data_IF_189558422708
#
_entry.id   IF_189558422708
#
_cell.length_a   1.000
_cell.length_b   1.000
_cell.length_c   1.000
_cell.angle_alpha   90.00
_cell.angle_beta   90.00
_cell.angle_gamma   90.00
#
_symmetry.space_group_name_H-M   'P 1'
#
loop_
_entity.id
_entity.type
_entity.pdbx_description
1 polymer ?
#
# COMPACT_ATOMS: atom_id res chain seq x y z
N UNK A 1 4.46 -19.31 20.37
CA UNK A 1 3.12 -19.17 20.78
C UNK A 1 2.33 -19.64 19.74
N UNK A 2 0.86 -20.52 20.27
CA UNK A 2 0.09 -21.01 18.83
C UNK A 2 -1.02 -20.21 19.00
N UNK A 3 -2.26 -19.87 18.44
CA UNK A 3 -3.11 -19.63 18.51
C UNK A 3 -3.98 -19.66 20.02
N UNK A 4 -4.18 -21.13 20.51
CA UNK A 4 -4.93 -21.06 21.56
C UNK A 4 -3.97 -20.49 22.40
N UNK A 5 -2.79 -20.33 22.67
CA UNK A 5 -2.25 -19.98 23.41
C UNK A 5 -2.86 -18.63 23.77
N UNK A 6 -2.64 -17.85 23.03
CA UNK A 6 -2.63 -16.47 22.90
C UNK A 6 -4.26 -16.11 23.42
N UNK A 7 -5.10 -17.12 23.05
CA UNK A 7 -7.02 -17.12 23.32
C UNK A 7 -7.12 -17.51 24.59
N UNK A 8 -5.96 -18.06 25.33
CA UNK A 8 -6.29 -18.32 26.77
C UNK A 8 -5.89 -16.97 27.71
N UNK A 9 -4.90 -16.37 26.87
CA UNK A 9 -3.85 -15.23 27.29
C UNK A 9 -5.04 -14.43 26.97
N UNK A 10 -5.43 -14.03 25.98
CA UNK A 10 -6.71 -12.72 26.30
C UNK A 10 -7.95 -13.73 26.97
N UNK A 11 -8.30 -14.36 27.03
CA UNK A 11 -9.60 -15.03 28.17
C UNK A 11 -9.19 -14.71 29.39
N UNK A 12 -8.08 -14.55 30.14
CA UNK A 12 -7.89 -14.34 30.85
C UNK A 12 -7.65 -13.09 31.77
N UNK A 13 -7.40 -12.32 30.74
CA UNK A 13 -6.91 -11.09 30.99
C UNK A 13 -8.41 -10.44 30.70
N UNK A 14 -9.22 -10.75 30.26
CA UNK A 14 -10.83 -10.01 30.37
C UNK A 14 -11.52 -10.88 31.47
N UNK A 15 -11.24 -11.65 32.28
CA UNK A 15 -11.75 -12.21 33.17
C UNK A 15 -12.81 -13.07 32.35
N UNK A 16 -13.06 -13.99 31.44
CA UNK A 16 -14.03 -14.29 31.07
C UNK A 16 -13.71 -15.86 31.30
N UNK A 17 -14.89 -17.00 31.80
CA UNK A 17 -14.55 -18.12 31.91
C UNK A 17 -14.23 -19.18 30.82
N UNK A 18 -13.65 -20.18 31.41
CA UNK A 18 -13.97 -21.33 29.82
C UNK A 18 -14.96 -21.81 29.60
N UNK A 19 -15.80 -22.27 30.36
CA UNK A 19 -17.33 -22.76 30.01
C UNK A 19 -17.76 -21.64 28.80
N UNK A 20 -17.70 -20.13 29.69
CA UNK A 20 -18.51 -18.91 28.40
C UNK A 20 -18.02 -19.06 26.84
N UNK A 21 -16.79 -19.32 26.87
CA UNK A 21 -16.02 -19.26 25.77
C UNK A 21 -16.54 -20.35 24.59
N UNK A 22 -16.61 -21.57 25.11
CA UNK A 22 -16.00 -23.09 24.95
C UNK A 22 -17.56 -23.84 24.70
N UNK A 23 -18.46 -23.65 25.64
CA UNK A 23 -19.49 -24.12 25.84
C UNK A 23 -20.68 -24.56 24.40
N UNK A 24 -20.55 -25.54 23.72
CA UNK A 24 -20.97 -26.62 22.51
C UNK A 24 -20.24 -26.23 21.37
N UNK A 25 -19.19 -25.87 21.52
CA UNK A 25 -18.29 -25.33 20.38
C UNK A 25 -16.89 -26.50 20.71
N UNK A 26 -16.53 -26.64 21.88
CA UNK A 26 -15.22 -27.45 22.30
C UNK A 26 -15.57 -28.56 23.89
N UNK A 27 -15.51 -29.78 23.78
CA UNK A 27 -15.54 -30.19 25.16
C UNK A 27 -14.49 -29.92 25.86
N UNK A 28 -14.23 -29.96 27.88
CA UNK A 28 -13.76 -29.66 28.42
C UNK A 28 -12.19 -30.39 27.84
N UNK A 29 -12.22 -31.15 27.69
CA UNK A 29 -10.64 -32.01 27.02
C UNK A 29 -10.24 -31.52 26.14
N UNK A 30 -11.34 -30.73 24.85
CA UNK A 30 -10.61 -30.20 23.73
C UNK A 30 -9.40 -28.64 24.03
N UNK A 31 -10.88 -28.04 24.91
CA UNK A 31 -10.39 -26.75 25.10
C UNK A 31 -9.25 -26.46 25.72
N UNK A 32 -9.39 -27.44 27.14
CA UNK A 32 -7.60 -27.57 27.63
C UNK A 32 -6.02 -27.70 26.38
N UNK A 33 -6.94 -28.74 25.95
CA UNK A 33 -5.73 -29.01 24.68
C UNK A 33 -5.18 -27.90 23.80
N UNK A 34 -6.20 -27.08 23.64
CA UNK A 34 -6.41 -26.00 22.52
C UNK A 34 -5.42 -25.18 23.19
N UNK A 35 -5.49 -24.31 24.03
CA UNK A 35 -5.56 -23.73 25.35
C UNK A 35 -3.74 -23.98 25.65
N UNK A 36 -3.76 -25.17 25.74
CA UNK A 36 -1.90 -25.48 25.96
C UNK A 36 -1.29 -25.34 24.74
N UNK A 37 -1.88 -25.39 23.04
CA UNK A 37 -1.27 -25.40 21.86
C UNK A 37 -1.25 -26.84 21.45
N UNK A 38 -1.70 -27.69 21.91
CA UNK A 38 -1.33 -28.89 22.08
C UNK A 38 -2.32 -29.83 20.66
N UNK A 39 -3.55 -28.92 20.55
CA UNK A 39 -3.95 -28.96 19.19
C UNK A 39 -4.58 -27.81 18.90
N UNK A 40 -4.85 -27.73 17.64
CA UNK A 40 -5.57 -26.58 16.37
C UNK A 40 -7.50 -26.89 16.93
N UNK A 41 -8.03 -26.19 16.36
CA UNK A 41 -9.71 -25.62 16.05
C UNK A 41 -9.52 -25.21 14.58
N UNK A 42 -10.76 -25.30 14.00
CA UNK A 42 -11.30 -25.16 12.58
C UNK A 42 -11.62 -23.52 12.94
N UNK A 43 -11.67 -23.13 11.69
CA UNK A 43 -11.46 -21.39 11.48
C UNK A 43 -13.04 -21.22 11.94
N UNK A 44 -13.83 -21.86 11.81
CA UNK A 44 -15.39 -21.53 12.15
C UNK A 44 -15.20 -21.91 13.74
N UNK A 45 -14.58 -22.51 13.90
CA UNK A 45 -14.66 -22.50 16.20
C UNK A 45 -14.23 -21.45 16.16
N UNK A 46 -13.20 -21.06 15.55
CA UNK A 46 -11.74 -20.37 15.95
C UNK A 46 -12.81 -18.83 16.26
N UNK A 47 -13.40 -18.46 15.21
CA UNK A 47 -14.03 -16.90 14.80
C UNK A 47 -15.16 -17.02 16.23
N UNK A 48 -15.81 -18.43 16.03
CA UNK A 48 -16.95 -18.30 17.43
C UNK A 48 -16.48 -18.32 18.60
N UNK A 49 -15.14 -18.31 18.97
CA UNK A 49 -14.22 -18.20 20.16
C UNK A 49 -13.86 -16.58 20.19
N UNK A 50 -13.54 -15.94 19.28
CA UNK A 50 -12.98 -14.52 19.49
C UNK A 50 -14.61 -13.99 19.23
N UNK A 51 -15.76 -13.67 18.89
CA UNK A 51 -16.80 -13.31 18.92
C UNK A 51 -17.38 -13.60 20.40
N UNK A 52 -17.25 -15.01 20.92
CA UNK A 52 -17.71 -14.86 22.75
C UNK A 52 -16.58 -14.39 23.48
N UNK A 53 -15.21 -13.90 22.75
CA UNK A 53 -14.19 -13.28 23.89
C UNK A 53 -14.43 -11.40 23.19
N UNK A 54 -15.42 -11.24 22.65
CA UNK A 54 -15.71 -9.92 21.88
C UNK A 54 -14.36 -9.32 21.05
N UNK A 55 -13.54 -10.27 20.75
CA UNK A 55 -12.24 -9.76 19.92
C UNK A 55 -12.41 -9.45 18.29
N UNK A 56 -12.21 -8.96 17.50
CA UNK A 56 -12.12 -8.38 16.27
C UNK A 56 -11.22 -9.23 15.56
N UNK A 57 -11.58 -10.42 14.84
CA UNK A 57 -10.53 -10.65 14.13
C UNK A 57 -9.33 -9.84 13.66
N UNK A 58 -9.47 -9.03 13.50
CA UNK A 58 -8.40 -7.77 12.94
C UNK A 58 -7.37 -7.54 14.80
N UNK A 59 -8.32 -7.39 15.41
CA UNK A 59 -7.27 -7.03 17.02
C UNK A 59 -6.49 -8.12 16.85
N UNK A 60 -6.96 -9.43 17.07
CA UNK A 60 -6.78 -11.40 17.23
C UNK A 60 -5.35 -11.01 16.26
N UNK A 61 -5.41 -10.92 15.11
CA UNK A 61 -4.40 -11.11 14.34
C UNK A 61 -2.70 -9.50 14.40
N UNK A 62 -3.79 -8.54 14.82
CA UNK A 62 -2.54 -7.83 15.38
C UNK A 62 -1.71 -8.28 16.47
N UNK A 63 -2.36 -8.80 17.48
CA UNK A 63 -1.84 -9.45 18.69
C UNK A 63 -0.99 -10.40 18.39
N UNK A 64 -1.26 -11.51 17.76
CA UNK A 64 -0.27 -12.44 16.97
C UNK A 64 0.59 -12.39 16.05
N UNK A 65 0.13 -11.26 15.51
CA UNK A 65 1.83 -10.81 14.82
C UNK A 65 2.55 -9.58 15.48
N UNK A 66 2.05 -9.92 16.76
CA UNK A 66 2.91 -9.25 17.24
C UNK A 66 4.25 -10.34 18.22
N UNK A 67 3.39 -10.97 18.50
CA UNK A 67 3.73 -12.16 18.88
C UNK A 67 5.04 -13.13 17.96
N UNK A 68 4.67 -13.17 16.83
CA UNK A 68 5.04 -13.56 16.07
C UNK A 68 6.26 -13.54 15.55
N UNK A 69 6.08 -12.16 15.12
CA UNK A 69 7.39 -11.39 15.19
C UNK A 69 8.84 -11.23 15.69
N UNK A 70 8.05 -11.59 17.23
CA UNK A 70 9.34 -11.93 17.98
C UNK A 70 9.98 -13.58 17.69
N UNK A 71 9.42 -13.92 17.13
CA UNK A 71 10.06 -15.25 16.99
C UNK A 71 10.33 -15.43 15.28
N UNK A 72 9.57 -14.51 14.55
CA UNK A 72 10.20 -14.72 12.89
C UNK A 72 11.73 -14.09 12.74
N UNK A 73 12.49 -15.06 11.86
CA UNK A 73 13.94 -14.06 11.23
C UNK A 73 13.28 -13.06 10.66
N UNK A 74 12.22 -13.00 9.89
CA UNK A 74 12.23 -12.36 8.84
C UNK A 74 10.84 -11.59 9.07
N UNK A 75 11.12 -10.09 9.05
CA UNK A 75 10.27 -8.89 8.95
C UNK A 75 9.45 -8.02 7.91
N UNK A 76 8.66 -8.84 7.30
CA UNK A 76 8.39 -8.53 5.65
C UNK A 76 7.47 -6.69 5.83
N UNK A 77 7.02 -6.47 6.84
CA UNK A 77 6.56 -5.41 6.65
C UNK A 77 7.75 -4.11 7.27
N UNK A 78 8.37 -4.30 8.15
CA UNK A 78 9.76 -3.48 8.87
C UNK A 78 10.35 -3.24 7.61
N UNK A 79 10.87 -4.48 6.66
CA UNK A 79 11.36 -4.51 5.59
C UNK A 79 11.25 -3.58 4.30
N UNK A 80 9.37 -3.83 3.96
CA UNK A 80 8.80 -2.79 3.05
C UNK A 80 9.07 -1.29 3.63
N UNK A 81 8.46 -1.04 4.85
CA UNK A 81 8.64 0.71 5.35
C UNK A 81 9.59 0.75 5.20
N UNK A 82 11.36 0.28 5.58
CA UNK A 82 12.52 0.57 5.49
C UNK A 82 12.75 0.77 4.15
N UNK A 83 12.67 0.10 3.35
CA UNK A 83 12.79 0.08 1.64
C UNK A 83 12.16 1.30 1.17
N UNK A 84 11.14 1.51 1.40
CA UNK A 84 10.61 2.73 1.18
C UNK A 84 10.41 3.89 1.25
N UNK A 85 11.19 3.98 2.58
CA UNK A 85 11.83 5.09 2.86
C UNK A 85 13.19 5.42 2.99
N UNK A 86 13.97 4.56 2.79
CA UNK A 86 15.55 4.47 2.31
C UNK A 86 15.42 4.83 1.07
N UNK A 87 14.49 4.40 0.04
CA UNK A 87 14.84 5.13 -1.36
C UNK A 87 13.61 6.21 -1.50
N UNK A 88 13.12 6.90 -0.47
CA UNK A 88 12.69 8.28 -0.06
C UNK A 88 14.02 9.14 0.08
N UNK A 89 14.41 8.90 0.88
CA UNK A 89 16.24 9.53 1.40
C UNK A 89 16.90 9.33 0.51
N UNK A 90 17.13 8.58 -0.72
CA UNK A 90 17.84 8.49 -1.96
C UNK A 90 19.16 7.51 -0.81
N UNK A 91 19.01 6.45 -0.01
CA UNK A 91 19.96 5.88 0.83
C UNK A 91 20.23 4.40 0.07
N UNK A 92 21.17 4.39 -1.10
CA UNK A 92 21.51 3.31 -1.83
C UNK A 92 21.74 2.12 -1.03
N UNK A 93 22.79 2.43 -0.15
CA UNK A 93 23.47 1.46 0.64
C UNK A 93 22.36 0.75 1.55
N UNK A 94 21.28 1.68 2.05
CA UNK A 94 20.15 0.60 3.11
C UNK A 94 19.46 -0.01 1.71
N UNK A 95 18.93 0.72 0.50
CA UNK A 95 18.24 -0.30 -0.20
C UNK A 95 19.10 -1.97 -0.82
N UNK A 96 19.72 -1.53 -0.90
CA UNK A 96 21.30 -2.55 -1.24
C UNK A 96 21.09 -3.00 -0.13
N UNK A 97 21.42 -3.08 0.99
CA UNK A 97 20.91 -4.07 2.15
C UNK A 97 19.80 -4.64 2.47
N UNK A 98 19.16 -4.16 1.79
CA UNK A 98 17.35 -4.55 2.12
C UNK A 98 17.28 -5.21 1.16
N UNK A 99 17.32 -5.17 0.07
CA UNK A 99 17.86 -6.07 -1.30
C UNK A 99 18.16 -7.78 -0.89
N UNK A 100 19.03 -7.89 -0.25
CA UNK A 100 19.67 -8.74 0.23
C UNK A 100 19.18 -9.59 1.43
N UNK A 101 18.39 -8.65 2.40
CA UNK A 101 17.32 -9.29 2.99
C UNK A 101 16.40 -9.88 2.79
N UNK A 102 15.51 -9.09 1.77
CA UNK A 102 14.12 -10.16 0.94
C UNK A 102 15.01 -11.10 0.30
N UNK A 103 16.19 -10.96 -0.12
CA UNK A 103 16.64 -12.47 -1.30
C UNK A 103 16.88 -13.65 -0.26
N UNK A 104 17.29 -13.14 0.92
CA UNK A 104 17.17 -14.42 2.08
C UNK A 104 16.16 -15.15 2.37
N UNK A 105 15.06 -13.74 3.05
CA UNK A 105 13.70 -13.83 3.21
C UNK A 105 12.91 -15.39 2.64
N UNK A 106 13.20 -14.95 0.90
CA UNK A 106 12.49 -15.39 -0.12
C UNK A 106 12.86 -16.50 -0.16
N UNK A 107 14.32 -16.81 -0.28
CA UNK A 107 15.54 -18.13 -0.20
C UNK A 107 14.79 -19.29 1.08
N UNK A 108 14.48 -18.83 2.29
CA UNK A 108 14.48 -19.57 3.64
C UNK A 108 12.82 -19.91 3.73
N UNK A 109 11.85 -18.95 3.17
CA UNK A 109 10.33 -18.79 3.42
C UNK A 109 9.70 -19.48 2.10
N UNK A 110 10.06 -19.30 0.84
CA UNK A 110 9.33 -19.54 -0.42
C UNK A 110 8.20 -18.54 -0.71
N UNK A 111 7.91 -17.57 0.04
CA UNK A 111 6.61 -16.63 0.29
C UNK A 111 7.16 -15.32 -1.11
N UNK A 112 6.21 -15.95 -2.05
CA UNK A 112 6.20 -14.73 -3.35
C UNK A 112 6.13 -13.04 -2.91
N UNK A 113 5.82 -12.89 -1.39
CA UNK A 113 5.97 -11.68 -1.32
C UNK A 113 7.30 -10.82 -1.09
N UNK A 114 8.09 -11.81 -0.32
CA UNK A 114 9.53 -11.26 -0.37
C UNK A 114 10.16 -11.48 -1.82
N UNK A 115 9.81 -12.37 -2.81
CA UNK A 115 10.62 -11.84 -3.93
C UNK A 115 10.15 -11.01 -4.69
N UNK A 116 8.56 -10.33 -5.13
CA UNK A 116 8.07 -9.23 -5.81
C UNK A 116 8.83 -7.85 -5.10
N UNK A 117 9.22 -7.82 -3.49
CA UNK A 117 9.16 -6.74 -2.78
C UNK A 117 11.06 -6.37 -3.29
N UNK A 118 11.72 -7.37 -3.23
CA UNK A 118 12.94 -8.11 -3.71
C UNK A 118 13.15 -7.49 -5.16
N UNK A 119 12.08 -8.02 -5.99
CA UNK A 119 12.49 -7.30 -7.30
C UNK A 119 12.08 -5.14 -7.60
N UNK A 120 11.30 -5.14 -6.73
CA UNK A 120 11.20 -3.71 -6.43
C UNK A 120 12.48 -2.53 -5.58
N UNK A 121 12.75 -3.83 -4.77
CA UNK A 121 14.22 -3.19 -3.97
C UNK A 121 15.61 -3.10 -5.31
N UNK A 122 15.00 -4.01 -5.90
CA UNK A 122 16.11 -3.92 -6.97
C UNK A 122 16.13 -2.73 -8.42
N UNK A 123 15.34 -2.58 -8.71
CA UNK A 123 14.68 -1.65 -8.98
C UNK A 123 15.09 -0.05 -8.53
N UNK A 124 14.76 -0.25 -7.62
CA UNK A 124 15.04 0.95 -6.71
C UNK A 124 16.27 1.42 -6.15
N UNK A 125 16.97 0.51 -6.31
CA UNK A 125 18.43 0.60 -6.39
C UNK A 125 19.15 0.92 -7.70
N UNK A 126 18.64 0.46 -8.56
CA UNK A 126 19.19 0.78 -10.21
C UNK A 126 19.14 2.34 -10.30
N UNK A 127 17.57 2.58 -9.85
CA UNK A 127 17.52 4.27 -9.99
C UNK A 127 18.46 4.66 -9.08
N UNK A 128 18.40 4.73 -8.04
CA UNK A 128 19.40 5.17 -7.28
C UNK A 128 20.97 5.49 -7.56
N UNK A 129 21.26 4.53 -8.51
CA UNK A 129 22.64 4.15 -8.91
C UNK A 129 22.89 4.95 -10.24
N UNK A 130 24.16 5.75 -10.40
CA UNK A 130 24.73 6.55 -11.34
C UNK A 130 24.99 5.82 -12.87
N UNK A 131 24.56 4.46 -12.79
CA UNK A 131 24.98 3.86 -14.27
C UNK A 131 23.58 3.47 -15.14
N UNK A 132 22.31 4.15 -14.78
CA UNK A 132 20.68 4.32 -15.60
C UNK A 132 20.51 2.99 -15.95
N UNK A 133 20.71 1.63 -15.04
CA UNK A 133 20.73 0.29 -15.32
C UNK A 133 18.77 0.25 -15.81
N UNK A 134 18.29 -0.48 -16.98
CA UNK A 134 16.98 -0.66 -16.99
C UNK A 134 16.31 -1.61 -16.27
N UNK A 135 14.85 -1.06 -15.71
CA UNK A 135 14.25 -1.92 -14.72
C UNK A 135 13.33 -2.27 -15.72
N UNK A 136 14.10 -3.06 -16.75
CA UNK A 136 12.67 -3.39 -17.38
C UNK A 136 11.96 -5.11 -17.06
N UNK A 137 13.31 -6.02 -16.84
CA UNK A 137 13.30 -7.58 -16.40
C UNK A 137 12.61 -7.51 -14.82
N UNK A 138 12.90 -6.24 -14.11
CA UNK A 138 12.44 -6.41 -12.91
C UNK A 138 10.10 -5.98 -12.71
N UNK A 139 10.12 -4.74 -13.77
CA UNK A 139 8.91 -4.52 -14.33
C UNK A 139 8.00 -5.70 -15.02
N UNK A 140 8.62 -6.57 -15.89
CA UNK A 140 7.96 -7.80 -16.60
C UNK A 140 7.80 -8.56 -15.32
N UNK A 141 8.44 -8.83 -14.36
CA UNK A 141 8.02 -10.01 -13.83
C UNK A 141 6.86 -9.38 -12.98
N UNK A 142 6.95 -8.32 -12.33
CA UNK A 142 5.68 -8.08 -11.66
C UNK A 142 4.82 -7.38 -12.55
N UNK A 143 4.48 -7.44 -13.60
CA UNK A 143 3.18 -6.94 -14.29
C UNK A 143 2.91 -8.68 -14.87
N UNK A 144 3.61 -9.65 -14.71
CA UNK A 144 3.05 -11.35 -15.17
C UNK A 144 2.36 -11.40 -13.94
N UNK A 145 2.76 -11.26 -12.54
CA UNK A 145 2.33 -11.72 -11.33
C UNK A 145 1.08 -10.98 -11.17
N UNK A 146 1.07 -9.57 -11.51
CA UNK A 146 -0.21 -8.72 -11.13
C UNK A 146 -1.56 -8.90 -12.36
N UNK A 147 -0.99 -9.30 -13.63
CA UNK A 147 -1.99 -9.67 -14.76
C UNK A 147 -2.32 -11.41 -14.29
N UNK A 148 -1.63 -11.72 -13.51
CA UNK A 148 -2.24 -13.44 -13.44
C UNK A 148 -3.48 -13.00 -12.16
N UNK A 149 -3.16 -12.37 -11.50
CA UNK A 149 -4.49 -11.96 -10.42
C UNK A 149 -5.48 -11.85 -10.99
N UNK A 150 -6.63 -12.36 -10.57
CA UNK A 150 -7.91 -12.50 -11.27
C UNK A 150 -8.71 -10.49 -10.44
N UNK A 151 -8.23 -11.38 -9.01
CA UNK A 151 -8.71 -10.08 -7.77
C UNK A 151 -7.57 -9.51 -7.18
N UNK A 152 -7.68 -7.79 -7.37
CA UNK A 152 -6.53 -7.36 -5.95
C UNK A 152 -7.38 -6.87 -4.89
N UNK A 153 -6.39 -7.14 -4.01
CA UNK A 153 -6.52 -6.98 -3.22
C UNK A 153 -5.65 -6.11 -2.15
N UNK A 154 -5.26 -6.11 -0.47
CA UNK A 154 -4.64 -4.99 -0.53
C UNK A 154 -2.78 -5.24 -1.02
N UNK A 155 -2.30 -6.75 -1.07
CA UNK A 155 -1.20 -6.77 -1.85
C UNK A 155 -0.99 -6.39 -2.88
N UNK A 156 -1.76 -6.66 -3.72
CA UNK A 156 -1.33 -6.29 -4.89
C UNK A 156 -1.80 -4.71 -5.34
N UNK A 157 -2.77 -4.03 -4.89
CA UNK A 157 -2.80 -2.69 -4.84
C UNK A 157 -1.52 -1.83 -4.25
N UNK A 158 -1.13 -2.63 -2.88
CA UNK A 158 0.12 -2.22 -2.31
C UNK A 158 1.41 -2.33 -3.05
N UNK A 159 1.62 -3.88 -3.60
CA UNK A 159 2.83 -4.26 -4.57
C UNK A 159 3.27 -2.79 -6.03
N UNK A 160 1.49 -3.05 -6.38
CA UNK A 160 1.79 -1.98 -7.67
C UNK A 160 1.96 -0.54 -7.54
N UNK A 161 1.30 0.01 -6.20
CA UNK A 161 1.71 1.19 -5.87
C UNK A 161 3.00 1.64 -5.41
N UNK A 162 3.99 0.62 -4.56
CA UNK A 162 4.98 0.47 -4.50
C UNK A 162 6.34 0.46 -5.64
N UNK A 163 5.64 0.05 -6.79
CA UNK A 163 6.22 -0.34 -8.18
C UNK A 163 5.98 0.38 -8.62
N UNK A 164 5.15 1.59 -8.86
CA UNK A 164 4.68 2.51 -9.95
C UNK A 164 5.36 3.06 -10.31
N UNK A 165 6.32 3.76 -9.93
CA UNK A 165 7.65 4.45 -10.26
C UNK A 165 8.99 3.65 -11.37
N UNK A 166 8.72 2.37 -11.80
CA UNK A 166 9.19 1.69 -13.00
C UNK A 166 8.54 2.16 -14.03
N UNK A 167 7.46 1.89 -14.12
CA UNK A 167 6.33 1.97 -15.29
C UNK A 167 6.46 2.55 -16.21
N UNK A 168 5.96 2.61 -17.54
CA UNK A 168 5.65 3.52 -18.37
C UNK A 168 4.27 3.40 -18.31
N UNK A 169 3.82 5.22 -19.04
CA UNK A 169 2.35 5.26 -19.37
C UNK A 169 1.63 4.34 -20.31
N UNK A 170 2.16 2.87 -20.99
CA UNK A 170 1.61 1.76 -21.48
C UNK A 170 1.49 0.95 -21.10
N UNK A 171 2.40 0.37 -19.89
CA UNK A 171 2.93 -0.52 -19.01
C UNK A 171 1.55 -0.45 -18.04
N UNK A 172 1.63 0.48 -17.64
CA UNK A 172 0.94 0.79 -16.33
C UNK A 172 -0.41 0.78 -17.13
N UNK A 173 -0.63 1.42 -18.35
CA UNK A 173 -2.39 0.88 -18.78
C UNK A 173 -2.91 -0.31 -19.08
N UNK A 174 -2.33 -1.01 -19.58
CA UNK A 174 -2.24 -2.47 -19.08
C UNK A 174 -2.73 -3.17 -18.39
N UNK A 175 -2.54 -2.53 -16.96
CA UNK A 175 -2.66 -3.56 -15.67
C UNK A 175 -4.12 -2.61 -15.23
N UNK A 176 -4.06 -1.65 -15.48
CA UNK A 176 -4.94 -1.15 -14.70
C UNK A 176 -6.29 -0.84 -15.22
N UNK A 177 -7.01 -1.65 -16.60
CA UNK A 177 -7.83 -1.25 -17.49
C UNK A 177 -8.63 -2.98 -16.75
N UNK A 178 -7.87 -3.12 -16.66
CA UNK A 178 -8.86 -4.82 -16.37
C UNK A 178 -9.06 -5.15 -14.97
N UNK A 179 -9.30 -3.58 -14.24
CA UNK A 179 -9.93 -3.77 -12.73
C UNK A 179 -10.95 -3.32 -12.56
N UNK A 180 -11.67 -4.03 -11.38
CA UNK A 180 -13.14 -2.61 -10.96
C UNK A 180 -12.59 -2.36 -9.39
N UNK A 181 -11.98 -0.97 -9.85
CA UNK A 181 -12.00 0.15 -9.34
C UNK A 181 -13.33 0.53 -8.32
N UNK A 182 -14.39 0.32 -8.95
CA UNK A 182 -16.02 0.60 -7.76
C UNK A 182 -16.04 -0.72 -7.46
N UNK A 183 -16.53 -0.61 -6.21
CA UNK A 183 -17.15 -1.73 -5.76
C UNK A 183 -18.20 -1.02 -5.29
N UNK A 184 -19.30 -2.37 -6.13
CA UNK A 184 -20.68 -2.16 -5.90
C UNK A 184 -21.34 -2.23 -4.69
N UNK A 185 -21.06 -2.37 -3.76
CA UNK A 185 -21.36 -2.77 -2.23
C UNK A 185 -20.53 -3.68 -1.09
N UNK A 186 -20.17 -3.21 -0.34
CA UNK A 186 -19.34 -3.56 0.49
C UNK A 186 -18.81 -3.25 1.81
N UNK A 187 -18.33 -3.55 2.93
CA UNK A 187 -17.74 -3.26 4.33
C UNK A 187 -16.53 -2.08 3.50
N UNK A 188 -16.51 -1.09 4.32
CA UNK A 188 -15.72 -0.02 4.12
C UNK A 188 -14.12 -0.62 4.32
N UNK A 189 -13.24 -1.05 3.66
CA UNK A 189 -11.92 -1.43 4.27
C UNK A 189 -11.10 -0.11 3.82
N UNK A 190 -11.12 0.26 4.60
CA UNK A 190 -10.49 1.76 4.78
C UNK A 190 -8.88 1.58 4.19
N UNK A 191 -8.00 0.61 4.67
CA UNK A 191 -6.87 0.16 4.17
C UNK A 191 -6.44 -0.14 2.71
N UNK A 192 -7.71 -0.84 2.41
CA UNK A 192 -8.08 -0.70 0.91
C UNK A 192 -8.04 0.21 -0.05
N UNK A 193 -8.74 0.90 0.33
CA UNK A 193 -9.47 2.84 0.06
C UNK A 193 -8.04 3.35 -0.92
N UNK A 194 -7.57 3.11 0.91
CA UNK A 194 -5.99 3.96 0.71
C UNK A 194 -4.72 3.98 -0.36
N UNK A 195 -5.21 2.09 -0.56
CA UNK A 195 -4.28 1.75 -1.48
C UNK A 195 -4.69 1.94 -3.08
N UNK A 196 -6.11 1.90 -2.64
CA UNK A 196 -6.35 2.36 -4.29
C UNK A 196 -6.42 3.56 -4.92
N UNK A 197 -6.74 4.33 -3.89
CA UNK A 197 -6.48 6.16 -4.06
C UNK A 197 -4.13 6.28 -3.87
N UNK A 198 -3.75 5.74 -3.23
CA UNK A 198 -2.65 6.09 -3.86
C UNK A 198 -1.62 5.40 -5.30
N UNK A 199 -2.22 4.21 -5.73
CA UNK A 199 -2.32 3.49 -6.64
C UNK A 199 -2.69 4.42 -8.07
N UNK A 200 -4.60 5.02 -7.91
CA UNK A 200 -4.72 5.80 -8.19
C UNK A 200 -3.83 7.33 -8.76
N UNK A 201 -3.57 7.67 -7.55
CA UNK A 201 -2.83 9.21 -7.84
C UNK A 201 -1.23 8.72 -8.55
N UNK A 202 -0.56 7.45 -8.09
CA UNK A 202 0.47 7.74 -9.26
C UNK A 202 0.55 7.07 -10.72
N UNK A 203 -0.90 6.44 -10.84
CA UNK A 203 -1.16 6.79 -12.21
C UNK A 203 -1.66 7.89 -12.77
N UNK A 204 -2.01 8.90 -11.99
CA UNK A 204 -2.42 10.23 -13.02
C UNK A 204 -1.33 10.47 -13.22
N UNK A 205 -0.24 10.84 -12.08
CA UNK A 205 0.77 11.71 -12.32
C UNK A 205 1.95 11.41 -13.37
N UNK A 206 1.84 9.68 -13.60
CA UNK A 206 2.32 8.89 -14.63
C UNK A 206 1.75 9.65 -16.15
N UNK A 207 0.61 9.29 -15.89
CA UNK A 207 -0.18 9.47 -17.61
C UNK A 207 -0.07 11.37 -17.64
N UNK A 208 -0.23 12.24 -16.40
CA UNK A 208 0.41 13.73 -16.84
C UNK A 208 1.76 13.92 -16.91
N UNK A 209 2.33 13.45 -16.63
CA UNK A 209 4.53 13.16 -16.97
C UNK A 209 4.33 12.90 -18.85
N UNK A 210 3.61 12.08 -18.85
CA UNK A 210 3.60 11.13 -20.20
C UNK A 210 2.63 12.29 -21.14
N UNK A 211 2.11 13.09 -20.74
CA UNK A 211 0.92 14.19 -21.60
C UNK A 211 -0.07 13.30 -22.50
N UNK A 212 -0.62 12.30 -21.39
CA UNK A 212 -1.54 11.21 -21.77
C UNK A 212 -2.91 12.17 -21.22
N UNK A 213 -3.83 13.11 -21.89
CA UNK A 213 -4.65 13.60 -21.42
C UNK A 213 -5.88 13.26 -20.57
N UNK A 214 -6.53 12.17 -22.00
CA UNK A 214 -7.39 11.35 -22.31
C UNK A 214 -7.36 10.10 -20.75
N UNK A 215 -5.96 9.44 -20.62
CA UNK A 215 -6.16 8.49 -19.35
C UNK A 215 -6.23 9.48 -18.03
N UNK A 216 -5.52 10.87 -17.96
CA UNK A 216 -5.50 11.51 -16.59
C UNK A 216 -6.63 11.90 -16.38
N UNK A 217 -7.65 12.31 -17.74
CA UNK A 217 -8.79 12.47 -16.94
C UNK A 217 -10.19 11.13 -16.95
N UNK A 218 -9.55 10.18 -17.40
CA UNK A 218 -10.38 8.99 -17.21
C UNK A 218 -10.08 8.17 -15.36
N UNK A 219 -8.90 8.06 -15.32
CA UNK A 219 -8.09 7.86 -13.95
C UNK A 219 -8.18 9.02 -13.21
N UNK A 220 -7.98 10.07 -13.08
CA UNK A 220 -9.37 11.31 -12.34
C UNK A 220 -10.41 11.30 -11.81
N UNK A 221 -11.41 10.96 -13.06
CA UNK A 221 -12.53 10.33 -12.97
C UNK A 221 -12.86 9.74 -11.83
N UNK A 222 -11.98 8.19 -12.14
CA UNK A 222 -12.19 7.20 -11.04
C UNK A 222 -11.97 7.72 -9.82
N UNK A 223 -11.07 8.26 -9.63
CA UNK A 223 -10.06 8.88 -8.06
C UNK A 223 -11.44 9.26 -7.45
N UNK A 224 -12.22 10.37 -8.01
CA UNK A 224 -13.13 11.50 -7.55
C UNK A 224 -14.38 10.41 -7.22
N UNK A 225 -14.68 9.24 -7.80
CA UNK A 225 -15.68 8.34 -7.28
C UNK A 225 -15.66 7.15 -6.58
N UNK A 226 -14.33 7.31 -6.37
CA UNK A 226 -13.51 6.24 -5.03
C UNK A 226 -15.10 6.80 -3.97
N UNK A 227 -15.42 5.97 -3.53
CA UNK A 227 -16.20 6.07 -1.98
C UNK A 227 -15.17 6.31 -1.32
N UNK A 228 -15.00 7.18 0.20
CA UNK A 228 -14.06 6.83 0.90
C UNK A 228 -14.89 7.48 2.14
N UNK A 229 -14.09 6.89 3.06
CA UNK A 229 -15.13 6.85 4.65
C UNK A 229 -14.91 7.96 5.34
N UNK A 230 -15.80 8.73 6.08
CA UNK A 230 -15.88 9.68 6.46
C UNK A 230 -14.85 10.47 7.43
N UNK A 231 -13.93 9.82 8.11
CA UNK A 231 -12.51 9.80 8.79
C UNK A 231 -11.64 9.85 8.19
N UNK A 232 -11.58 9.18 6.99
CA UNK A 232 -10.41 9.08 6.12
C UNK A 232 -9.81 10.30 5.55
N UNK A 233 -9.19 10.88 6.68
CA UNK A 233 -8.14 12.29 6.12
C UNK A 233 -7.37 12.39 5.13
N UNK A 234 -6.56 11.08 4.95
CA UNK A 234 -5.51 10.78 3.96
C UNK A 234 -6.34 10.78 2.65
N UNK A 235 -7.63 9.86 2.45
CA UNK A 235 -8.10 10.16 0.60
C UNK A 235 -8.83 11.28 0.65
N UNK A 236 -9.41 11.47 1.41
CA UNK A 236 -9.97 13.04 0.93
C UNK A 236 -9.03 14.02 1.10
N UNK A 237 -8.13 14.38 1.63
CA UNK A 237 -6.53 14.79 1.29
C UNK A 237 -5.68 15.17 -0.13
N UNK A 238 -5.27 13.60 -0.34
CA UNK A 238 -4.76 13.07 -1.55
C UNK A 238 -5.80 13.64 -2.73
N UNK A 239 -7.06 13.24 -2.31
CA UNK A 239 -8.62 13.78 -3.59
C UNK A 239 -8.17 15.57 -3.52
N UNK A 240 -7.88 16.01 -2.65
CA UNK A 240 -7.89 17.41 -2.86
C UNK A 240 -7.00 18.08 -3.59
N UNK A 241 -5.45 17.33 -3.45
CA UNK A 241 -4.35 18.08 -4.03
C UNK A 241 -4.25 17.04 -5.36
N UNK A 242 -4.51 16.26 -5.72
CA UNK A 242 -5.04 15.85 -7.21
C UNK A 242 -6.14 16.78 -7.93
N UNK A 243 -7.34 17.10 -7.25
CA UNK A 243 -7.60 18.32 -7.63
C UNK A 243 -6.94 19.61 -8.05
N UNK A 244 -6.29 20.24 -7.63
CA UNK A 244 -5.49 20.82 -7.68
C UNK A 244 -4.72 21.24 -8.79
N UNK A 245 -3.82 19.81 -8.78
CA UNK A 245 -3.14 19.30 -10.04
C UNK A 245 -3.53 19.17 -11.18
N UNK A 246 -4.85 18.15 -11.36
CA UNK A 246 -5.26 18.34 -12.80
C UNK A 246 -6.03 19.66 -13.29
N UNK A 247 -6.21 20.59 -12.26
CA UNK A 247 -6.51 22.23 -12.57
C UNK A 247 -5.52 22.97 -12.87
N UNK A 248 -3.97 22.82 -12.68
CA UNK A 248 -2.54 23.19 -12.96
C UNK A 248 -2.47 22.44 -14.21
N UNK A 249 -2.85 21.21 -14.58
CA UNK A 249 -2.29 20.43 -15.80
C UNK A 249 -3.78 20.55 -17.22
N UNK A 250 -4.79 21.15 -16.77
CA UNK A 250 -5.64 21.62 -17.25
C UNK A 250 -5.14 22.89 -18.08
N UNK A 251 -4.78 23.99 -17.16
CA UNK A 251 -3.83 25.23 -17.48
C UNK A 251 -4.91 26.33 -16.53
N UNK A 252 -5.61 26.22 -15.89
CA UNK A 252 -5.71 27.01 -15.01
C UNK A 252 -5.08 26.95 -13.58
N UNK A 253 -3.82 27.44 -13.91
CA UNK A 253 -2.93 27.58 -12.82
C UNK A 253 -3.45 28.34 -11.68
N UNK A 254 -4.07 29.78 -11.43
CA UNK A 254 -4.58 30.52 -10.40
C UNK A 254 -5.33 29.49 -9.39
N UNK A 255 -6.25 29.27 -10.21
CA UNK A 255 -7.40 28.05 -9.57
C UNK A 255 -6.39 26.94 -8.80
N UNK A 256 -5.67 26.23 -9.62
CA UNK A 256 -4.92 25.05 -8.92
C UNK A 256 -4.05 25.50 -7.87
N UNK A 257 -3.17 26.47 -8.10
CA UNK A 257 -2.72 27.06 -6.80
C UNK A 257 -3.02 26.76 -6.11
N UNK A 258 -4.22 27.72 -5.84
CA UNK A 258 -4.89 28.35 -4.55
C UNK A 258 -5.36 26.71 -4.19
N UNK A 259 -6.18 26.07 -4.90
CA UNK A 259 -6.41 24.64 -3.72
C UNK A 259 -5.07 23.85 -3.55
N UNK A 260 -4.08 23.94 -3.80
CA UNK A 260 -2.99 23.23 -3.31
C UNK A 260 -2.81 23.65 -2.30
N UNK A 261 -2.21 25.37 -2.21
CA UNK A 261 -1.90 26.28 -0.79
C UNK A 261 -3.42 26.14 -0.19
N UNK A 262 -4.24 26.30 0.07
CA UNK A 262 -5.46 25.39 0.89
C UNK A 262 -5.16 24.29 1.74
N UNK A 263 -4.66 23.44 0.68
CA UNK A 263 -4.71 21.78 1.30
C UNK A 263 -3.44 21.65 2.12
N UNK A 264 -2.20 22.87 1.27
CA UNK A 264 -1.03 22.70 2.26
C UNK A 264 -1.35 23.09 3.57
N UNK A 265 -2.00 24.38 3.61
CA UNK A 265 -2.45 25.00 5.08
C UNK A 265 -3.21 24.03 5.95
N UNK A 266 -4.13 22.89 5.64
CA UNK A 266 -4.82 22.01 6.08
C UNK A 266 -3.84 21.46 6.74
N UNK A 267 -2.86 20.83 6.06
CA UNK A 267 -1.36 19.85 6.31
C UNK A 267 -0.92 20.46 7.71
N UNK A 268 -0.60 21.56 7.06
CA UNK A 268 0.37 22.47 8.75
C UNK A 268 -0.73 22.71 9.72
N UNK A 269 -2.10 22.90 9.78
CA UNK A 269 -2.56 22.97 10.90
C UNK A 269 -2.98 21.90 11.50
N UNK A 270 -2.91 20.61 11.01
CA UNK A 270 -3.29 19.23 11.12
C UNK A 270 -2.22 18.42 11.71
N UNK A 271 -1.01 19.00 11.54
CA UNK A 271 0.33 18.21 11.50
C UNK A 271 0.87 17.34 10.45
N UNK A 272 0.01 16.97 9.85
CA UNK A 272 0.29 16.28 8.72
C UNK A 272 1.11 16.57 7.80
N UNK A 273 2.87 16.59 8.30
CA UNK A 273 3.90 16.79 7.76
C UNK A 273 4.52 15.90 6.93
N UNK A 274 4.52 14.42 7.04
CA UNK A 274 4.58 13.54 5.80
C UNK A 274 4.10 14.24 4.62
N UNK A 275 2.90 14.06 4.89
CA UNK A 275 1.98 14.66 3.63
C UNK A 275 2.19 15.48 2.90
N UNK A 276 2.60 16.46 3.98
CA UNK A 276 2.96 17.61 3.19
C UNK A 276 4.07 17.64 2.22
N UNK A 277 5.29 17.10 2.92
CA UNK A 277 6.59 16.76 2.36
C UNK A 277 6.20 16.04 0.63
N UNK A 278 5.21 15.07 0.85
CA UNK A 278 5.26 13.70 -0.28
C UNK A 278 4.56 14.71 -1.02
N UNK A 279 3.57 15.40 -0.65
CA UNK A 279 2.85 16.41 -2.05
C UNK A 279 3.42 17.33 -2.24
N UNK A 280 4.68 18.26 -1.53
CA UNK A 280 5.46 19.01 -2.16
C UNK A 280 6.51 18.91 -3.45
N UNK A 281 6.87 17.71 -3.19
CA UNK A 281 7.67 16.58 -3.80
C UNK A 281 6.86 16.44 -5.51
N UNK A 282 5.89 16.07 -5.36
CA UNK A 282 4.84 15.29 -6.53
C UNK A 282 4.95 16.85 -7.27
N UNK A 283 4.71 17.99 -6.70
CA UNK A 283 4.47 19.87 -7.29
C UNK A 283 5.33 19.90 -8.15
N UNK A 284 6.59 19.76 -7.39
CA UNK A 284 7.54 20.13 -7.89
C UNK A 284 7.97 19.17 -8.97
N UNK A 285 7.88 18.22 -8.93
CA UNK A 285 8.54 17.07 -10.20
C UNK A 285 7.72 17.44 -11.68
N UNK A 286 5.76 17.32 -10.86
CA UNK A 286 5.35 17.70 -12.59
C UNK A 286 5.49 19.47 -13.09
N UNK A 287 5.81 20.43 -12.13
CA UNK A 287 6.14 21.67 -12.85
C UNK A 287 7.56 21.77 -13.08
N UNK A 288 8.41 20.89 -13.00
CA UNK A 288 9.50 20.67 -13.39
C UNK A 288 9.60 19.93 -14.91
N UNK A 289 8.83 18.94 -15.00
CA UNK A 289 8.80 18.04 -16.45
C UNK A 289 7.83 18.74 -17.25
N UNK A 290 7.33 20.01 -16.86
CA UNK A 290 5.96 20.74 -17.46
C UNK A 290 6.86 22.27 -18.04
N UNK A 291 7.78 22.40 -17.43
CA UNK A 291 9.02 23.82 -17.56
C UNK A 291 9.81 23.02 -18.56
N UNK A 292 10.47 21.95 -18.91
CA UNK A 292 11.47 21.30 -19.48
C UNK A 292 10.86 21.00 -21.00
N UNK A 293 9.34 20.69 -21.11
CA UNK A 293 8.93 20.32 -22.10
C UNK A 293 8.40 21.78 -23.42
N UNK A 294 8.15 22.56 -22.20
CA UNK A 294 7.87 24.00 -22.76
C UNK A 294 9.21 24.48 -23.69
N UNK A 295 10.38 24.47 -22.87
CA UNK A 295 11.45 24.84 -23.61
C UNK A 295 12.50 24.13 -24.70
N UNK A 296 12.17 22.75 -24.65
CA UNK A 296 12.18 21.69 -25.80
C UNK A 296 11.31 22.35 -27.11
N UNK A 297 10.03 22.30 -26.90
CA UNK A 297 8.79 22.94 -27.57
C UNK A 297 9.61 24.29 -28.41
N UNK A 298 10.11 24.95 -27.46
CA UNK A 298 10.51 26.25 -28.41
C UNK A 298 12.13 26.14 -28.92
N UNK A 299 12.87 25.28 -28.58
CA UNK A 299 13.87 25.26 -28.92
C UNK A 299 13.61 24.60 -30.39
N UNK A 300 12.68 23.44 -30.55
CA UNK A 300 12.26 23.23 -32.17
C UNK A 300 11.65 23.78 -32.91
N UNK A 301 11.21 25.15 -32.41
CA UNK A 301 10.45 25.84 -33.05
C UNK A 301 11.25 27.14 -33.65
N UNK A 302 12.30 27.51 -32.76
CA UNK A 302 13.22 28.29 -33.49
C UNK A 302 14.67 27.45 -33.99
#
# INVERSE_FOLDING_TARGET
MKTGELVKNIRTAKGIKAKTVYDNLLSRSMYYKYESGLVETTADTFLHILDRLNVESSEFDLLFRQVMQQQSRFHYNEYRNDLLQSFHDGNFTEVRTLEKKLERGYEETQLLRFYNLKLVATAMKKKLGHNNESVLAERKEITHYLLRSKHWGHYEYGLLSDAIFMFDSTSAEKLLQNHEWLEANGEQDQILEDLKIKTLCGAILLFMKANKKEHTAYYYNLLTKLNVGHNNIYARSSKRFFKGLKTIYDGDYEQGIKIISETFSLYQKLGLDDLYHEHVEILQELLSTQLQKKETRRRRKA
#
